data_IF_527300165547
#
_entry.id   IF_527300165547
#
_cell.length_a   1.000
_cell.length_b   1.000
_cell.length_c   1.000
_cell.angle_alpha   90.00
_cell.angle_beta   90.00
_cell.angle_gamma   90.00
#
_symmetry.space_group_name_H-M   'P 1'
#
loop_
_entity.id
_entity.type
_entity.pdbx_description
1 polymer ?
#
# COMPACT_ATOMS: atom_id res chain seq x y z
N UNK A 1 -5.39 7.26 -2.80
CA UNK A 1 -6.21 6.09 -2.65
C UNK A 1 -6.89 6.15 -1.45
N UNK A 2 -8.46 5.40 -1.51
CA UNK A 2 -9.05 5.82 -0.76
C UNK A 2 -9.68 4.12 0.05
N UNK A 3 -9.83 4.23 1.51
CA UNK A 3 -9.84 2.76 2.22
C UNK A 3 -11.50 3.10 2.23
N UNK A 4 -12.43 2.11 1.99
CA UNK A 4 -13.67 2.36 2.36
C UNK A 4 -14.60 1.20 3.13
N UNK A 5 -15.45 0.83 3.80
CA UNK A 5 -16.35 -0.39 3.91
C UNK A 5 -16.43 -1.16 2.91
N UNK A 6 -16.21 -2.13 3.26
CA UNK A 6 -16.32 -3.00 1.71
C UNK A 6 -18.17 -3.91 1.65
N UNK A 7 -18.76 -3.50 2.43
CA UNK A 7 -20.33 -3.53 2.54
C UNK A 7 -21.11 -2.60 2.23
N UNK A 8 -20.23 -1.69 2.07
CA UNK A 8 -21.26 -0.16 2.20
C UNK A 8 -20.92 0.67 0.91
N UNK A 9 -19.87 0.32 -0.12
CA UNK A 9 -19.28 1.08 -0.91
C UNK A 9 -18.29 0.49 -1.80
N UNK A 10 -18.57 0.43 -3.15
CA UNK A 10 -17.65 -0.54 -4.71
C UNK A 10 -16.15 -0.06 -4.05
N UNK A 11 -15.47 -1.21 -4.53
CA UNK A 11 -13.81 -1.31 -4.29
C UNK A 11 -13.10 -1.74 -5.70
N UNK A 12 -12.16 -1.32 -5.74
CA UNK A 12 -11.54 -1.91 -6.93
C UNK A 12 -10.22 -3.67 -6.31
N UNK A 13 -10.06 -3.30 -5.14
CA UNK A 13 -8.60 -4.32 -4.22
C UNK A 13 -9.56 -4.42 -2.85
N UNK A 14 -9.37 -5.89 -2.63
CA UNK A 14 -9.54 -6.27 -1.27
C UNK A 14 -8.35 -6.60 -0.64
N UNK A 15 -8.85 -5.77 0.74
CA UNK A 15 -7.35 -5.68 1.61
C UNK A 15 -7.66 -6.29 2.64
N UNK A 16 -8.81 -7.36 3.24
CA UNK A 16 -8.91 -7.88 4.52
C UNK A 16 -7.90 -9.21 4.42
N UNK A 17 -8.64 -10.02 5.50
CA UNK A 17 -7.72 -10.93 5.45
C UNK A 17 -8.32 -12.07 4.86
N UNK A 18 -7.01 -13.44 4.92
CA UNK A 18 -8.14 -14.67 4.11
C UNK A 18 -9.35 -15.51 4.25
N UNK A 19 -9.39 -15.78 3.56
CA UNK A 19 -11.12 -16.68 3.80
C UNK A 19 -12.10 -16.15 2.70
N UNK A 20 -13.66 -17.22 2.51
CA UNK A 20 -14.71 -16.49 1.21
C UNK A 20 -14.15 -16.57 0.01
N UNK A 21 -13.00 -17.00 0.01
CA UNK A 21 -12.50 -17.08 -1.62
C UNK A 21 -11.57 -16.07 -1.60
N UNK A 22 -11.14 -15.35 -0.64
CA UNK A 22 -9.78 -13.89 -0.82
C UNK A 22 -8.59 -14.20 -0.38
N UNK A 23 -7.34 -14.32 -1.34
CA UNK A 23 -6.28 -14.56 -0.83
C UNK A 23 -5.34 -14.19 0.68
N UNK A 24 -5.95 -12.89 0.92
CA UNK A 24 -6.13 -12.07 2.38
C UNK A 24 -4.33 -11.39 2.09
N UNK A 25 -4.22 -11.06 0.97
CA UNK A 25 -2.64 -10.60 0.99
C UNK A 25 -2.01 -9.86 1.55
N UNK A 26 -3.03 -8.62 1.38
CA UNK A 26 -2.74 -7.33 2.39
C UNK A 26 -3.38 -7.44 3.82
N UNK A 27 -4.15 -8.56 4.18
CA UNK A 27 -4.78 -8.88 5.61
C UNK A 27 -3.23 -8.33 6.43
N UNK A 28 -3.99 -7.87 7.43
CA UNK A 28 -2.97 -7.68 9.23
C UNK A 28 -3.43 -9.00 9.50
N UNK A 29 -1.69 -9.70 9.89
CA UNK A 29 -1.56 -10.93 10.44
C UNK A 29 -2.17 -10.74 11.98
N UNK A 30 -2.13 -9.30 12.70
CA UNK A 30 -1.94 -8.96 14.17
C UNK A 30 -3.48 -9.73 14.23
N UNK A 31 -3.86 -10.35 14.82
CA UNK A 31 -5.59 -10.21 15.10
C UNK A 31 -5.81 -10.19 16.88
N UNK A 32 -7.20 -9.15 16.75
CA UNK A 32 -7.66 -8.42 17.90
C UNK A 32 -7.90 -9.96 18.98
N UNK A 33 -7.59 -9.95 20.36
CA UNK A 33 -8.21 -10.81 21.25
C UNK A 33 -6.88 -12.33 21.04
N UNK A 34 -5.97 -12.13 20.10
CA UNK A 34 -4.81 -13.33 20.07
C UNK A 34 -3.46 -12.24 20.83
N UNK A 35 -2.33 -13.34 20.59
CA UNK A 35 -2.01 -13.19 21.35
C UNK A 35 -0.73 -12.10 19.76
N UNK A 36 -0.69 -11.16 20.06
CA UNK A 36 0.47 -10.28 18.86
C UNK A 36 1.26 -11.01 18.13
N UNK A 37 2.26 -11.29 17.24
CA UNK A 37 3.17 -12.03 16.73
C UNK A 37 4.18 -10.99 17.07
N UNK A 38 3.94 -9.80 17.10
CA UNK A 38 5.45 -9.02 17.25
C UNK A 38 5.81 -8.64 18.32
N UNK A 39 4.59 -8.63 19.18
CA UNK A 39 5.13 -8.19 20.64
C UNK A 39 4.46 -8.88 21.38
N UNK A 40 4.30 -10.24 21.57
CA UNK A 40 3.29 -11.11 22.26
C UNK A 40 2.12 -10.95 22.97
N UNK A 41 1.63 -9.39 23.05
CA UNK A 41 0.38 -8.75 24.10
C UNK A 41 -0.64 -8.79 23.36
N UNK A 42 -1.56 -9.01 24.06
CA UNK A 42 -3.18 -9.24 23.56
C UNK A 42 -3.48 -8.04 23.55
N UNK A 43 -4.16 -7.53 21.92
CA UNK A 43 -4.82 -6.36 21.67
C UNK A 43 -6.32 -6.49 21.64
N UNK A 44 -6.91 -5.79 22.35
CA UNK A 44 -8.64 -5.82 22.68
C UNK A 44 -9.33 -4.68 21.97
N UNK A 45 -8.89 -3.39 21.73
CA UNK A 45 -9.05 -2.46 21.53
C UNK A 45 -9.20 -1.76 19.71
N UNK A 46 -10.08 -1.67 19.12
CA UNK A 46 -9.67 -0.88 17.75
C UNK A 46 -8.98 -0.08 17.46
N UNK A 47 -8.15 -0.26 16.67
CA UNK A 47 -6.91 0.24 16.65
C UNK A 47 -5.99 0.30 17.39
N UNK A 48 -5.80 -0.61 18.36
CA UNK A 48 -4.68 -1.46 19.32
C UNK A 48 -3.67 -1.68 18.64
N UNK A 49 -3.80 -2.57 17.27
CA UNK A 49 -3.46 -3.52 16.52
C UNK A 49 -1.97 -2.57 16.09
N UNK A 50 -2.67 -1.50 15.09
CA UNK A 50 -2.09 -0.66 14.52
C UNK A 50 -0.52 -0.27 14.43
N UNK A 51 -0.14 0.36 15.40
CA UNK A 51 1.27 0.55 15.65
C UNK A 51 2.41 -0.75 15.38
N UNK A 52 1.97 -2.05 15.22
CA UNK A 52 2.38 -3.07 15.63
C UNK A 52 2.44 -3.70 14.10
N UNK A 53 1.32 -3.00 13.29
CA UNK A 53 0.75 -3.64 12.34
C UNK A 53 2.18 -2.55 11.29
N UNK A 54 1.56 -0.96 11.39
CA UNK A 54 2.77 -0.15 11.25
C UNK A 54 4.42 -0.86 10.91
N UNK A 55 4.55 -1.24 12.01
CA UNK A 55 5.97 -1.72 12.63
C UNK A 55 6.08 -2.73 11.03
N UNK A 56 5.16 -3.90 11.76
CA UNK A 56 4.96 -5.08 10.15
C UNK A 56 5.07 -4.54 8.77
N UNK A 57 4.61 -4.19 8.57
CA UNK A 57 4.08 -3.59 6.84
C UNK A 57 5.41 -2.73 6.51
N UNK A 58 5.93 -1.75 7.41
CA UNK A 58 7.17 -0.95 6.65
C UNK A 58 8.25 -1.38 6.72
N UNK A 59 8.68 -2.83 7.68
CA UNK A 59 9.29 -3.64 7.65
C UNK A 59 9.42 -4.54 6.24
N UNK A 60 8.48 -4.92 6.04
CA UNK A 60 8.29 -5.97 5.00
C UNK A 60 7.73 -5.19 3.50
N UNK A 61 8.08 -3.83 3.23
CA UNK A 61 8.64 -3.40 2.37
C UNK A 61 9.54 -2.99 2.05
N UNK A 62 10.65 -3.64 2.91
CA UNK A 62 11.75 -3.17 3.19
C UNK A 62 12.90 -4.58 2.25
N UNK A 63 11.99 -5.52 3.27
CA UNK A 63 12.76 -7.03 3.20
C UNK A 63 11.90 -7.85 1.61
N UNK A 64 10.98 -7.45 1.47
CA UNK A 64 10.06 -8.41 0.52
C UNK A 64 9.79 -7.17 -1.15
N UNK A 65 10.42 -6.92 -1.83
CA UNK A 65 10.43 -6.10 -3.03
C UNK A 65 9.08 -6.88 -3.85
N UNK A 66 8.61 -7.85 -4.08
CA UNK A 66 7.09 -8.38 -4.47
C UNK A 66 5.62 -7.77 -3.17
N UNK A 67 6.14 -7.62 -2.26
CA UNK A 67 4.92 -6.48 -1.28
C UNK A 67 5.59 -5.56 -1.75
N UNK A 68 6.61 -4.48 -1.46
CA UNK A 68 6.76 -3.33 -1.80
C UNK A 68 6.01 -3.20 -3.21
N UNK A 69 6.43 -3.64 -4.24
CA UNK A 69 5.76 -3.53 -5.72
C UNK A 69 4.14 -3.87 -5.48
N UNK A 70 3.51 -4.64 -4.90
CA UNK A 70 2.10 -4.86 -4.94
C UNK A 70 1.37 -3.31 -4.00
N UNK A 71 2.28 -3.16 -2.85
CA UNK A 71 1.78 -1.80 -2.18
C UNK A 71 1.64 -0.53 -3.18
N UNK A 72 2.54 -0.56 -4.16
CA UNK A 72 2.72 1.19 -5.05
C UNK A 72 1.84 0.36 -6.13
N UNK A 73 1.50 -1.01 -6.32
CA UNK A 73 0.12 -1.20 -7.21
C UNK A 73 -1.05 -0.94 -6.99
N UNK A 74 -1.36 -0.51 -5.55
CA UNK A 74 -2.16 -0.22 -4.53
C UNK A 74 -3.00 1.46 -4.95
N UNK A 75 -1.68 1.79 -5.94
CA UNK A 75 -1.65 3.54 -5.94
C UNK A 75 -3.18 3.94 -7.23
N UNK A 76 -3.79 5.22 -6.77
CA UNK A 76 -5.31 5.37 -7.15
C UNK A 76 -6.34 4.21 -7.37
N UNK A 77 -6.09 3.23 -6.47
CA UNK A 77 -7.55 2.39 -6.03
C UNK A 77 -8.53 2.49 -4.98
N UNK A 78 -9.66 1.99 -5.57
CA UNK A 78 -10.39 1.64 -3.85
C UNK A 78 -10.29 1.05 -3.43
N UNK A 79 -9.74 0.92 -1.74
CA UNK A 79 -9.63 -0.38 -0.99
C UNK A 79 -10.64 -0.92 0.31
N UNK A 80 -11.05 -2.39 -0.65
CA UNK A 80 -11.99 -2.57 0.44
C UNK A 80 -11.51 -3.06 2.14
N UNK A 81 -12.12 -2.59 3.29
CA UNK A 81 -11.92 -2.95 4.08
C UNK A 81 -12.80 -3.33 4.97
N UNK A 82 -13.52 -4.33 6.21
CA UNK A 82 -14.55 -3.82 6.78
C UNK A 82 -14.26 -3.21 8.30
N UNK A 83 -13.18 -2.98 7.99
CA UNK A 83 -12.87 -2.10 9.60
C UNK A 83 -13.46 -0.60 9.86
N UNK A 84 -13.44 0.01 8.21
CA UNK A 84 -14.04 1.15 8.08
C UNK A 84 -15.14 1.49 8.81
N UNK A 85 -15.80 2.55 9.78
CA UNK A 85 -14.72 3.92 9.77
C UNK A 85 -14.06 4.19 10.53
N UNK A 86 -14.19 2.85 11.28
CA UNK A 86 -13.20 2.56 12.55
C UNK A 86 -11.40 2.50 12.00
N UNK A 87 -10.27 2.52 13.01
CA UNK A 87 -8.82 3.18 12.39
C UNK A 87 -8.85 1.46 11.50
N UNK A 88 -7.71 1.44 10.29
CA UNK A 88 -7.87 0.37 9.50
C UNK A 88 -6.67 0.60 9.17
N UNK A 89 -6.13 -0.93 9.04
CA UNK A 89 -4.56 -0.89 8.35
C UNK A 89 -4.38 -0.74 6.92
N UNK A 90 -5.67 -1.17 6.47
CA UNK A 90 -5.87 -0.22 5.13
C UNK A 90 -5.19 1.36 5.11
N UNK A 91 -5.45 2.27 6.12
CA UNK A 91 -4.85 3.80 5.74
C UNK A 91 -3.27 3.96 5.45
N UNK A 92 -2.56 2.64 6.59
CA UNK A 92 -1.16 2.38 6.37
C UNK A 92 -0.74 2.25 5.40
N UNK A 93 -1.01 1.20 4.66
CA UNK A 93 -1.06 0.90 3.32
C UNK A 93 -0.86 2.04 2.37
N UNK A 94 -1.72 2.87 2.58
CA UNK A 94 -1.93 3.95 1.95
C UNK A 94 -1.27 4.91 1.88
N UNK A 95 -0.67 5.71 3.36
CA UNK A 95 0.80 6.18 4.02
C UNK A 95 1.95 5.70 3.01
N UNK A 96 1.85 4.36 3.54
CA UNK A 96 3.44 3.80 2.74
C UNK A 96 3.49 3.79 1.83
N UNK A 97 2.05 3.71 0.90
CA UNK A 97 2.41 3.51 -1.02
C UNK A 97 2.64 5.00 -0.89
N UNK A 98 2.26 6.16 -0.45
CA UNK A 98 2.34 7.27 -0.81
C UNK A 98 3.48 8.15 -0.99
N UNK A 99 4.15 7.54 0.50
CA UNK A 99 5.69 7.59 0.72
C UNK A 99 6.67 6.79 -0.25
N UNK A 100 6.62 5.76 -1.07
CA UNK A 100 7.10 5.61 -1.68
C UNK A 100 7.40 5.42 -3.28
N UNK A 101 5.80 6.49 -3.27
CA UNK A 101 5.98 7.15 -4.64
C UNK A 101 6.55 8.65 -4.47
N UNK A 102 6.59 9.14 -3.50
CA UNK A 102 7.36 10.18 -3.51
C UNK A 102 8.60 10.27 -4.18
N UNK A 103 9.30 8.65 -3.24
CA UNK A 103 11.09 8.47 -3.22
C UNK A 103 11.13 8.26 -4.36
N UNK A 104 10.13 7.47 -5.66
CA UNK A 104 10.28 7.01 -6.89
C UNK A 104 9.99 8.31 -7.97
N UNK A 105 9.94 9.38 -7.52
CA UNK A 105 9.74 10.88 -8.17
C UNK A 105 11.07 10.85 -8.64
N UNK A 106 11.49 10.98 -10.13
CA UNK A 106 12.15 12.05 -10.65
C UNK A 106 11.75 13.01 -11.82
N UNK A 107 13.04 13.78 -12.26
CA UNK A 107 12.55 15.06 -13.24
C UNK A 107 13.00 14.56 -14.42
N UNK A 108 11.65 14.45 -15.24
CA UNK A 108 12.20 14.41 -16.70
C UNK A 108 13.24 15.24 -17.44
N UNK A 109 13.55 13.97 -18.08
CA UNK A 109 15.01 14.49 -19.13
C UNK A 109 14.05 15.49 -19.96
N UNK A 110 13.32 15.34 -20.73
CA UNK A 110 12.93 16.08 -21.70
C UNK A 110 11.80 17.05 -21.76
N UNK A 111 10.49 16.52 -20.19
CA UNK A 111 9.69 17.91 -20.63
C UNK A 111 10.22 18.63 -18.88
N UNK A 112 11.60 18.48 -18.53
CA UNK A 112 11.64 19.23 -17.36
C UNK A 112 10.44 18.90 -16.43
N UNK A 113 9.69 17.98 -15.89
CA UNK A 113 8.63 18.32 -15.21
C UNK A 113 8.87 16.67 -14.44
N UNK A 114 8.28 16.87 -13.40
CA UNK A 114 8.44 15.66 -11.59
C UNK A 114 7.80 14.75 -12.50
N UNK A 115 8.15 13.66 -12.27
CA UNK A 115 7.31 12.52 -12.67
C UNK A 115 7.45 11.10 -11.87
N UNK A 116 6.75 10.51 -11.45
CA UNK A 116 6.78 9.33 -10.75
C UNK A 116 6.68 7.83 -11.47
N UNK A 117 6.65 8.18 -12.89
CA UNK A 117 6.44 6.88 -13.90
C UNK A 117 7.12 7.21 -15.21
N UNK A 118 7.87 6.27 -15.57
CA UNK A 118 9.79 6.43 -16.72
C UNK A 118 10.21 5.46 -16.61
N UNK A 119 11.47 5.68 -17.91
CA UNK A 119 12.52 4.77 -17.99
C UNK A 119 13.69 5.41 -17.18
N UNK A 120 14.60 4.87 -17.04
CA UNK A 120 16.35 5.23 -17.28
C UNK A 120 17.25 5.12 -18.40
N UNK A 121 17.38 6.18 -18.89
CA UNK A 121 18.06 6.25 -20.14
C UNK A 121 19.79 6.71 -20.30
N UNK A 122 20.49 6.07 -20.01
CA UNK A 122 21.99 6.80 -19.25
C UNK A 122 21.75 7.86 -18.14
N UNK A 123 21.33 6.83 -17.63
CA UNK A 123 20.85 7.83 -15.98
C UNK A 123 20.38 8.74 -16.02
N UNK A 124 19.72 9.04 -16.51
CA UNK A 124 18.54 10.13 -16.82
C UNK A 124 17.44 9.49 -17.28
N UNK A 125 16.14 10.14 -16.46
CA UNK A 125 14.79 9.85 -16.14
C UNK A 125 13.97 10.20 -17.44
N UNK A 126 13.28 9.69 -17.86
CA UNK A 126 12.26 9.97 -19.20
C UNK A 126 10.75 9.46 -19.07
N UNK A 127 9.67 9.95 -18.58
CA UNK A 127 8.95 9.68 -18.15
C UNK A 127 7.57 8.97 -19.91
N UNK A 128 7.24 8.54 -19.27
CA UNK A 128 6.47 7.26 -20.38
C UNK A 128 5.27 8.39 -21.61
N UNK A 129 4.88 9.73 -21.22
CA UNK A 129 4.43 10.88 -21.95
C UNK A 129 5.22 10.82 -23.34
N UNK A 130 7.06 11.10 -22.87
CA UNK A 130 8.46 11.53 -23.63
C UNK A 130 8.28 10.49 -24.48
N UNK A 131 8.63 9.37 -23.92
CA UNK A 131 8.79 8.45 -24.05
C UNK A 131 8.01 7.78 -25.74
N UNK A 132 6.73 7.89 -25.65
CA UNK A 132 5.75 7.62 -26.28
C UNK A 132 5.71 8.40 -27.35
N UNK A 133 6.27 9.46 -27.14
CA UNK A 133 6.03 11.26 -28.00
C UNK A 133 7.32 10.93 -29.32
N UNK A 134 8.61 10.25 -28.95
CA UNK A 134 9.54 9.97 -29.68
C UNK A 134 9.08 8.51 -30.62
N UNK A 135 8.04 7.73 -30.85
CA UNK A 135 7.71 6.55 -31.54
C UNK A 135 7.03 6.95 -32.94
#
# INVERSE_FOLDING_TARGET
MKVVNLYKEKYDVYIGRKGKGQSGYFGSPIIIGKPCPLCNQIHNDNGSTLPCYTKYARHRVTVDPKFKEAVLALRGKILGCFCKPKPCHGDVLAEICNELNKENTAICEFCNVLHTEGEYRFGKHICNKCINEES
#
